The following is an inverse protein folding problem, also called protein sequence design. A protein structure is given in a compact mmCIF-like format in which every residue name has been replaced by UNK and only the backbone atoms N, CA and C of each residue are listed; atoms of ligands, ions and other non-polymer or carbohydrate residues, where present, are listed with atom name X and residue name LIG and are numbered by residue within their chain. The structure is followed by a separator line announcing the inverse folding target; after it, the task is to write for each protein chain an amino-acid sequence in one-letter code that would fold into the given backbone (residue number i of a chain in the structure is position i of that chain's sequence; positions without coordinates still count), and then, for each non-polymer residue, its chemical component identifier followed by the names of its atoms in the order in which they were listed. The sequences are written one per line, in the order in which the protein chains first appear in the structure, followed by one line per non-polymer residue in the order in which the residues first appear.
data_IF_603871402163
#
_entry.id   IF_603871402163
#
_cell.length_a   1.000
_cell.length_b   1.000
_cell.length_c   1.000
_cell.angle_alpha   90.00
_cell.angle_beta   90.00
_cell.angle_gamma   90.00
#
_symmetry.space_group_name_H-M   'P 1'
#
loop_
_entity.id
_entity.type
_entity.pdbx_description
1 polymer ?
#
# COMPACT_ATOMS: atom_id res chain seq x y z
N UNK A 1 -47.69 16.71 -48.04
CA UNK A 1 -47.23 16.44 -46.73
C UNK A 1 -46.64 17.12 -45.86
N UNK A 2 -47.22 17.40 -44.45
CA UNK A 2 -47.08 17.42 -43.54
C UNK A 2 -45.53 16.84 -42.73
N UNK A 3 -44.30 16.91 -42.47
CA UNK A 3 -43.25 16.25 -41.58
C UNK A 3 -43.45 16.12 -40.41
N UNK A 4 -43.78 14.48 -39.59
CA UNK A 4 -43.89 14.25 -38.95
C UNK A 4 -43.03 14.82 -37.59
N UNK A 5 -41.76 15.25 -37.85
CA UNK A 5 -40.66 15.55 -37.05
C UNK A 5 -40.60 17.05 -36.64
N UNK A 6 -40.71 17.92 -37.96
CA UNK A 6 -40.98 19.87 -37.99
C UNK A 6 -42.03 20.36 -37.74
N UNK A 7 -43.06 19.47 -38.27
CA UNK A 7 -44.26 19.92 -38.83
C UNK A 7 -44.60 21.30 -40.01
N UNK A 8 -43.33 20.89 -41.07
CA UNK A 8 -43.00 21.63 -42.35
C UNK A 8 -43.73 21.14 -43.49
N UNK A 9 -44.87 21.88 -44.58
CA UNK A 9 -44.81 21.26 -45.54
C UNK A 9 -43.93 20.26 -46.50
N UNK A 10 -43.66 19.44 -47.00
CA UNK A 10 -42.98 18.82 -47.86
C UNK A 10 -43.65 18.04 -49.21
N UNK A 11 -42.90 18.19 -50.01
CA UNK A 11 -43.14 17.15 -51.45
C UNK A 11 -42.45 15.95 -51.23
N UNK A 12 -43.13 14.83 -51.27
CA UNK A 12 -42.59 13.51 -50.54
C UNK A 12 -41.90 13.01 -52.25
N UNK A 13 -40.62 13.26 -52.14
CA UNK A 13 -39.80 11.97 -53.75
C UNK A 13 -39.49 10.74 -53.36
N UNK A 14 -40.69 9.53 -52.55
CA UNK A 14 -40.46 8.55 -52.49
C UNK A 14 -42.15 7.99 -51.33
N UNK A 15 -42.42 6.56 -52.14
CA UNK A 15 -43.55 6.18 -50.81
C UNK A 15 -42.97 5.68 -49.51
N UNK A 16 -43.83 6.59 -48.90
CA UNK A 16 -43.70 6.20 -47.69
C UNK A 16 -42.93 6.99 -46.84
N UNK A 17 -42.44 8.15 -47.18
CA UNK A 17 -41.59 9.53 -46.72
C UNK A 17 -42.63 10.14 -45.86
N UNK A 18 -42.23 10.02 -44.98
CA UNK A 18 -42.66 10.89 -43.51
C UNK A 18 -42.12 12.19 -43.07
N UNK A 19 -40.57 12.34 -43.21
CA UNK A 19 -40.12 13.18 -42.61
C UNK A 19 -39.53 13.82 -44.20
N UNK A 20 -39.29 15.49 -44.16
CA UNK A 20 -39.21 16.69 -45.41
C UNK A 20 -37.66 15.85 -45.62
N UNK A 21 -36.61 16.04 -44.46
CA UNK A 21 -34.83 15.72 -44.72
C UNK A 21 -34.78 14.38 -43.90
N UNK A 22 -33.46 14.51 -44.22
CA UNK A 22 -32.73 13.09 -43.83
C UNK A 22 -32.42 13.40 -42.48
N UNK A 23 -31.90 14.93 -41.89
CA UNK A 23 -32.04 15.31 -40.44
C UNK A 23 -33.51 14.87 -39.76
N UNK A 24 -34.63 15.31 -40.19
CA UNK A 24 -35.60 15.05 -39.29
C UNK A 24 -36.17 13.32 -39.46
N UNK A 25 -35.99 12.14 -40.42
CA UNK A 25 -35.57 11.20 -40.28
C UNK A 25 -34.81 10.38 -39.07
N UNK A 26 -33.76 11.21 -39.11
CA UNK A 26 -32.74 10.58 -38.30
C UNK A 26 -33.50 10.98 -36.64
N UNK A 27 -33.99 12.04 -36.45
CA UNK A 27 -34.20 12.47 -35.38
C UNK A 27 -35.73 11.72 -34.92
N UNK A 28 -36.80 10.97 -36.06
CA UNK A 28 -37.51 10.49 -35.82
C UNK A 28 -36.70 8.56 -35.55
N UNK A 29 -36.01 8.46 -36.14
CA UNK A 29 -35.75 7.33 -35.63
C UNK A 29 -35.53 7.15 -34.30
N UNK A 30 -34.30 7.94 -33.59
CA UNK A 30 -33.76 8.04 -32.47
C UNK A 30 -34.55 8.19 -31.64
N UNK A 31 -36.08 8.83 -31.66
CA UNK A 31 -36.98 8.86 -30.86
C UNK A 31 -37.55 7.88 -31.00
N UNK A 32 -38.16 7.43 -32.17
CA UNK A 32 -38.99 5.62 -31.92
C UNK A 32 -38.02 4.48 -31.48
N UNK A 33 -36.81 4.52 -31.23
CA UNK A 33 -36.13 3.81 -31.11
C UNK A 33 -35.83 3.58 -29.40
N UNK A 34 -35.86 4.87 -28.57
CA UNK A 34 -35.93 5.34 -27.40
C UNK A 34 -37.14 4.77 -26.38
N UNK A 35 -38.32 4.66 -27.54
CA UNK A 35 -39.66 4.49 -26.89
C UNK A 35 -39.14 3.16 -26.99
N UNK A 36 -39.00 2.31 -28.08
CA UNK A 36 -39.28 0.65 -28.26
C UNK A 36 -37.79 0.31 -26.95
N UNK A 37 -37.03 0.65 -26.79
CA UNK A 37 -35.64 0.58 -25.90
C UNK A 37 -36.34 0.77 -23.88
N UNK A 38 -37.76 1.46 -24.23
CA UNK A 38 -38.07 1.80 -22.77
C UNK A 38 -39.74 0.63 -22.68
N UNK A 39 -39.71 0.05 -23.86
CA UNK A 39 -40.94 -0.58 -23.88
C UNK A 39 -40.65 -2.42 -22.97
N UNK A 40 -41.68 -3.48 -22.99
CA UNK A 40 -41.66 -4.60 -22.19
C UNK A 40 -40.31 -5.08 -22.69
N UNK A 41 -40.91 -5.03 -24.47
CA UNK A 41 -40.58 -6.04 -25.30
C UNK A 41 -38.79 -5.94 -25.24
N UNK A 42 -38.70 -4.14 -25.29
CA UNK A 42 -37.47 -3.82 -25.75
C UNK A 42 -36.23 -4.22 -24.48
N UNK A 43 -37.00 -3.90 -23.19
CA UNK A 43 -36.00 -4.52 -22.30
C UNK A 43 -35.69 -5.90 -22.21
N UNK A 44 -36.60 -6.83 -22.29
CA UNK A 44 -36.48 -8.41 -22.22
C UNK A 44 -35.68 -8.53 -23.57
N UNK A 45 -35.33 -7.55 -24.90
CA UNK A 45 -34.43 -8.39 -25.72
C UNK A 45 -33.06 -7.50 -25.23
N UNK A 46 -33.15 -6.70 -24.16
CA UNK A 46 -31.72 -6.50 -23.64
C UNK A 46 -31.27 -6.73 -22.66
N UNK A 47 -32.37 -7.99 -21.92
CA UNK A 47 -32.30 -8.64 -20.55
C UNK A 47 -31.35 -9.67 -21.14
N UNK A 48 -32.31 -10.32 -22.71
CA UNK A 48 -31.58 -11.73 -23.05
C UNK A 48 -30.62 -11.04 -23.64
N UNK A 49 -30.06 -10.69 -24.44
CA UNK A 49 -28.55 -10.05 -24.80
C UNK A 49 -27.85 -9.97 -23.93
N UNK A 50 -27.72 -9.70 -22.57
CA UNK A 50 -26.75 -9.00 -21.58
C UNK A 50 -26.66 -10.40 -20.97
N UNK A 51 -27.41 -11.18 -20.85
CA UNK A 51 -27.17 -12.75 -20.01
C UNK A 51 -26.46 -13.99 -21.58
N UNK A 52 -26.59 -13.79 -23.13
CA UNK A 52 -26.18 -14.22 -23.98
C UNK A 52 -24.62 -14.26 -23.77
N UNK A 53 -23.66 -15.63 -23.89
CA UNK A 53 -22.45 -15.01 -24.00
C UNK A 53 -21.67 -14.06 -25.00
N UNK A 54 -22.15 -13.39 -25.90
CA UNK A 54 -21.67 -12.53 -26.71
C UNK A 54 -21.89 -11.22 -26.08
N UNK A 55 -22.96 -10.86 -25.42
CA UNK A 55 -23.40 -10.10 -24.50
C UNK A 55 -22.50 -10.01 -23.09
N UNK A 56 -22.21 -11.00 -22.64
CA UNK A 56 -20.87 -10.99 -21.84
C UNK A 56 -19.57 -10.58 -21.33
N UNK A 57 -19.12 -11.14 -23.00
CA UNK A 57 -17.78 -11.18 -23.33
C UNK A 57 -17.61 -9.34 -23.53
N UNK A 58 -18.72 -8.67 -24.68
CA UNK A 58 -19.14 -7.13 -24.92
C UNK A 58 -18.80 -6.18 -23.85
N UNK A 59 -19.55 -7.19 -22.51
CA UNK A 59 -19.58 -6.30 -21.29
C UNK A 59 -18.40 -6.08 -20.19
N UNK A 60 -17.62 -7.58 -20.78
CA UNK A 60 -16.15 -7.74 -20.03
C UNK A 60 -15.44 -7.16 -20.46
N UNK A 61 -15.61 -6.48 -21.97
CA UNK A 61 -14.48 -5.86 -22.66
C UNK A 61 -14.24 -4.19 -22.49
N UNK A 62 -15.64 -4.24 -22.50
CA UNK A 62 -16.09 -2.95 -22.03
C UNK A 62 -15.76 -2.12 -20.55
N UNK A 63 -16.30 -3.09 -19.65
CA UNK A 63 -15.22 -2.77 -18.43
C UNK A 63 -14.32 -2.92 -18.49
N UNK A 64 -13.09 -3.58 -19.34
CA UNK A 64 -11.86 -3.80 -19.29
C UNK A 64 -11.47 -1.95 -19.54
N UNK A 65 -12.02 -2.23 -20.73
CA UNK A 65 -11.78 -0.60 -21.21
C UNK A 65 -11.78 0.44 -20.53
N UNK A 66 -12.81 0.48 -19.96
CA UNK A 66 -13.16 1.69 -19.05
C UNK A 66 -12.33 1.81 -17.83
N UNK A 67 -12.16 0.28 -17.21
CA UNK A 67 -10.78 0.29 -16.01
C UNK A 67 -9.66 0.49 -16.37
N UNK A 68 -9.18 0.71 -17.58
CA UNK A 68 -8.05 1.23 -17.60
C UNK A 68 -7.58 2.91 -18.25
N UNK A 69 -8.91 3.79 -18.28
CA UNK A 69 -8.95 4.98 -18.68
C UNK A 69 -8.64 5.69 -17.05
N UNK A 70 -8.32 6.67 -17.10
CA UNK A 70 -7.99 7.83 -16.15
C UNK A 70 -8.83 7.55 -14.85
N UNK A 71 -10.29 8.04 -15.06
CA UNK A 71 -11.70 8.30 -14.90
C UNK A 71 -11.72 6.85 -14.12
N UNK A 72 -11.97 5.69 -15.01
CA UNK A 72 -11.84 4.52 -14.34
C UNK A 72 -10.91 3.85 -13.10
N UNK A 73 -9.78 4.39 -13.36
CA UNK A 73 -9.06 4.17 -12.40
C UNK A 73 -8.69 5.12 -10.96
N UNK A 74 -9.31 6.49 -11.22
CA UNK A 74 -9.43 7.36 -10.04
C UNK A 74 -10.90 6.57 -9.68
N UNK A 75 -11.86 6.48 -9.84
CA UNK A 75 -13.28 5.65 -9.67
C UNK A 75 -12.71 4.34 -8.48
N UNK A 76 -12.01 3.47 -9.41
CA UNK A 76 -11.27 2.26 -8.68
C UNK A 76 -10.74 2.72 -7.17
N UNK A 77 -9.70 3.65 -7.25
CA UNK A 77 -9.02 4.23 -6.12
C UNK A 77 -9.90 4.53 -4.71
N UNK A 78 -10.97 5.55 -5.32
CA UNK A 78 -11.70 6.06 -4.75
C UNK A 78 -13.08 4.68 -3.80
N UNK A 79 -13.41 3.84 -4.85
CA UNK A 79 -14.37 2.72 -3.81
C UNK A 79 -12.59 1.49 -3.27
N UNK A 80 -11.87 1.68 -3.32
CA UNK A 80 -11.29 0.68 -2.69
C UNK A 80 -10.82 1.36 -1.16
N UNK A 81 -10.34 3.04 -1.10
CA UNK A 81 -10.37 3.91 -0.36
C UNK A 81 -11.93 3.66 0.70
N UNK A 82 -12.80 4.12 0.34
CA UNK A 82 -13.80 3.74 1.03
C UNK A 82 -14.41 2.09 1.50
N UNK A 83 -14.23 1.62 0.73
CA UNK A 83 -14.00 0.08 1.40
C UNK A 83 -13.04 -0.58 2.52
N UNK A 84 -11.92 0.22 2.55
CA UNK A 84 -10.93 -0.19 3.15
C UNK A 84 -11.15 0.67 4.69
N UNK A 85 -11.72 1.60 4.75
CA UNK A 85 -12.18 2.45 5.79
C UNK A 85 -13.25 2.33 6.27
N UNK A 86 -14.34 1.08 5.66
CA UNK A 86 -15.36 1.00 6.00
C UNK A 86 -15.17 -0.36 7.03
N UNK A 87 -16.21 -0.25 8.16
CA UNK A 87 -16.12 -1.32 9.14
C UNK A 87 -15.96 -3.01 8.90
N UNK A 88 -16.86 -3.47 7.79
CA UNK A 88 -16.19 -4.50 6.73
C UNK A 88 -15.39 -4.91 6.68
N UNK A 89 -14.81 -3.48 5.46
CA UNK A 89 -13.52 -3.62 5.23
C UNK A 89 -12.13 -3.95 5.85
N UNK A 90 -12.24 -3.06 7.67
CA UNK A 90 -11.74 -3.48 8.43
C UNK A 90 -11.14 -4.06 9.26
N UNK A 91 -12.43 -4.87 9.35
CA UNK A 91 -12.61 -6.71 9.74
C UNK A 91 -12.40 -7.85 8.78
N UNK A 92 -12.56 -7.31 7.82
CA UNK A 92 -11.79 -8.68 6.43
C UNK A 92 -10.44 -8.38 6.86
N UNK A 93 -10.16 -7.53 6.79
CA UNK A 93 -8.30 -7.07 6.70
C UNK A 93 -7.86 -7.30 7.80
N UNK A 94 -8.34 -7.23 8.85
CA UNK A 94 -7.76 -7.84 10.55
C UNK A 94 -8.08 -9.26 10.20
N UNK A 95 -8.85 -9.94 9.67
CA UNK A 95 -9.26 -11.52 9.97
C UNK A 95 -8.18 -11.99 8.74
N UNK A 96 -7.74 -11.58 7.64
CA UNK A 96 -7.02 -12.03 6.59
C UNK A 96 -5.36 -11.79 7.50
N UNK A 97 -5.39 -10.72 8.44
CA UNK A 97 -3.79 -10.39 8.80
C UNK A 97 -3.77 -11.36 9.92
N UNK A 98 -4.88 -12.61 10.53
CA UNK A 98 -4.67 -13.60 11.45
C UNK A 98 -4.81 -14.50 10.80
N UNK A 99 -4.95 -14.66 9.38
CA UNK A 99 -5.36 -16.22 8.82
C UNK A 99 -3.81 -16.57 8.87
N UNK A 100 -4.00 -17.98 8.36
CA UNK A 100 -2.58 -18.58 7.60
C UNK A 100 -1.97 -18.03 6.84
N UNK A 101 -2.39 -17.90 5.71
CA UNK A 101 -2.34 -17.16 4.61
C UNK A 101 -1.58 -15.82 4.56
N UNK A 102 -1.98 -15.00 5.61
CA UNK A 102 -1.99 -13.30 5.54
C UNK A 102 -0.17 -13.38 6.92
N UNK A 103 -0.16 -14.66 7.72
CA UNK A 103 0.89 -15.01 8.28
C UNK A 103 2.14 -15.35 7.65
N UNK A 104 1.65 -16.62 6.92
CA UNK A 104 2.62 -16.55 5.60
C UNK A 104 3.03 -15.88 4.96
N UNK A 105 2.39 -14.68 4.33
CA UNK A 105 2.36 -13.74 3.19
C UNK A 105 3.29 -12.85 4.08
N UNK A 106 3.06 -12.46 5.74
CA UNK A 106 4.04 -11.29 5.74
C UNK A 106 5.17 -11.48 6.57
N UNK A 107 5.21 -12.77 6.61
CA UNK A 107 6.49 -13.64 7.24
C UNK A 107 7.75 -13.45 6.07
N UNK A 108 7.53 -14.03 4.85
CA UNK A 108 7.69 -13.87 3.34
C UNK A 108 8.16 -12.31 3.42
N UNK A 109 7.08 -11.86 3.48
CA UNK A 109 7.49 -10.03 2.90
C UNK A 109 8.80 -9.86 3.86
N UNK A 110 8.41 -9.88 5.17
CA UNK A 110 9.52 -9.79 6.28
C UNK A 110 10.83 -10.24 5.75
N UNK A 111 11.34 -11.67 5.55
CA UNK A 111 12.02 -11.92 5.15
C UNK A 111 12.91 -11.47 4.11
N UNK A 112 12.51 -11.28 3.00
CA UNK A 112 12.93 -10.56 1.50
C UNK A 112 13.14 -9.37 2.18
N UNK A 113 12.25 -8.65 2.67
CA UNK A 113 12.98 -7.35 2.88
C UNK A 113 13.90 -7.27 3.81
N UNK A 114 14.32 -7.70 4.46
CA UNK A 114 15.28 -7.63 5.76
C UNK A 114 16.69 -8.11 4.56
N UNK A 115 16.61 -8.97 3.64
CA UNK A 115 17.84 -9.45 2.67
C UNK A 115 18.17 -8.02 1.88
N UNK A 116 17.02 -7.04 1.56
CA UNK A 116 17.58 -6.23 0.50
C UNK A 116 17.48 -4.96 1.08
N UNK A 117 17.05 -4.79 2.11
CA UNK A 117 16.45 -3.32 2.76
C UNK A 117 17.47 -3.23 3.84
N UNK A 118 18.59 -2.52 4.38
CA UNK A 118 19.43 -2.61 5.14
C UNK A 118 19.01 -1.55 6.51
N UNK A 119 17.89 -0.45 5.61
CA UNK A 119 17.44 0.77 6.56
C UNK A 119 16.14 -0.21 7.27
N UNK A 120 15.39 -0.52 6.72
CA UNK A 120 14.20 -1.43 7.26
C UNK A 120 14.59 -2.15 8.09
N UNK A 121 15.69 -3.17 8.25
CA UNK A 121 16.74 -3.91 9.26
C UNK A 121 16.87 -3.21 10.05
N UNK A 122 17.69 -1.80 10.29
CA UNK A 122 18.17 -1.09 11.62
C UNK A 122 16.78 -0.45 12.22
N UNK A 123 15.95 0.17 11.00
CA UNK A 123 14.60 0.54 12.01
C UNK A 123 13.65 -0.61 12.93
N UNK A 124 13.50 -1.85 12.30
CA UNK A 124 13.05 -2.74 12.79
C UNK A 124 14.10 -3.15 14.34
N UNK A 125 14.87 -3.35 14.27
CA UNK A 125 16.01 -3.76 15.50
C UNK A 125 16.42 -2.88 16.59
N UNK A 126 16.17 -1.33 15.99
CA UNK A 126 15.96 0.05 16.95
C UNK A 126 14.21 -0.30 17.82
N UNK A 127 13.27 -0.74 16.95
CA UNK A 127 11.82 -0.48 17.62
C UNK A 127 11.96 -1.53 18.32
N UNK A 128 12.36 -2.82 17.92
CA UNK A 128 12.31 -4.26 18.57
C UNK A 128 13.19 -4.22 20.22
N UNK A 129 14.25 -3.35 19.58
CA UNK A 129 15.04 -3.28 21.48
C UNK A 129 14.76 -2.51 22.14
N UNK A 130 14.50 -1.32 21.51
CA UNK A 130 13.30 -0.59 22.75
C UNK A 130 12.12 -1.06 23.23
N UNK A 131 11.21 -1.56 22.49
CA UNK A 131 10.01 -2.53 23.18
C UNK A 131 10.48 -3.67 23.98
N UNK A 132 11.71 -3.87 23.76
CA UNK A 132 11.32 -5.00 24.80
C UNK A 132 12.31 -4.49 26.37
N UNK A 133 13.00 -3.14 25.87
CA UNK A 133 13.89 -3.07 27.15
C UNK A 133 12.96 -2.31 28.05
N UNK A 134 12.01 -1.53 27.20
CA UNK A 134 10.96 -0.55 27.96
C UNK A 134 10.40 -1.89 28.89
N UNK A 135 9.64 -3.06 28.43
CA UNK A 135 8.75 -3.62 28.70
C UNK A 135 9.39 -4.55 30.15
N UNK A 136 10.88 -5.45 29.67
CA UNK A 136 11.68 -5.68 30.99
C UNK A 136 11.68 -4.30 32.62
N UNK A 137 12.07 -3.44 31.87
CA UNK A 137 11.46 -2.31 33.27
C UNK A 137 10.15 -1.55 33.48
N UNK A 138 9.50 -2.30 32.60
CA UNK A 138 8.05 -1.74 32.66
C UNK A 138 7.67 -0.25 33.02
N UNK A 139 7.95 0.02 31.61
CA UNK A 139 8.63 1.11 31.38
C UNK A 139 7.92 1.98 30.03
N UNK A 140 6.76 3.15 30.32
CA UNK A 140 6.15 3.56 29.20
C UNK A 140 7.06 4.06 28.31
N UNK A 141 6.57 3.65 26.87
CA UNK A 141 7.19 4.92 25.68
C UNK A 141 7.14 6.27 25.93
N UNK A 142 7.79 6.97 25.67
CA UNK A 142 7.83 8.68 25.86
C UNK A 142 7.36 9.05 24.29
N UNK A 143 8.36 8.75 23.51
CA UNK A 143 8.21 9.30 21.74
C UNK A 143 8.31 8.37 20.96
N UNK A 144 8.10 8.42 19.82
CA UNK A 144 8.51 7.53 18.80
C UNK A 144 10.18 7.58 18.61
N UNK A 145 10.15 5.74 18.32
CA UNK A 145 11.77 5.85 18.49
C UNK A 145 12.54 6.24 17.83
N UNK A 146 12.30 7.03 16.47
CA UNK A 146 13.63 7.89 16.04
C UNK A 146 13.52 9.51 16.50
N UNK A 147 12.38 9.31 16.95
CA UNK A 147 12.70 11.04 17.78
C UNK A 147 13.77 10.75 18.90
N UNK A 148 13.41 9.79 19.66
CA UNK A 148 14.53 9.47 20.71
C UNK A 148 15.49 9.24 20.43
N UNK A 149 15.87 8.61 19.20
CA UNK A 149 17.34 8.73 18.54
C UNK A 149 18.36 9.67 17.82
N UNK A 150 17.35 10.51 17.91
CA UNK A 150 17.51 12.16 17.61
C UNK A 150 17.72 12.45 15.88
N UNK A 151 17.74 11.36 14.85
CA UNK A 151 17.86 11.48 13.75
C UNK A 151 17.31 10.84 13.23
N UNK A 152 17.36 10.73 11.89
CA UNK A 152 16.81 9.79 10.87
C UNK A 152 17.62 8.32 10.50
N UNK A 153 17.22 7.44 9.92
CA UNK A 153 17.46 5.98 9.93
C UNK A 153 18.49 6.10 8.84
N UNK A 154 18.10 7.11 7.62
CA UNK A 154 19.85 7.09 6.84
C UNK A 154 20.71 7.85 7.47
N UNK A 155 20.83 8.82 8.20
CA UNK A 155 21.51 9.42 8.88
C UNK A 155 22.22 8.95 9.78
N UNK A 156 21.57 7.71 10.83
CA UNK A 156 21.98 6.84 11.33
C UNK A 156 22.56 5.91 11.07
N UNK A 157 22.58 5.93 9.82
CA UNK A 157 23.13 4.39 9.04
C UNK A 157 24.38 4.82 8.96
N UNK A 158 24.69 5.80 8.43
CA UNK A 158 26.01 6.42 8.03
C UNK A 158 27.24 6.66 9.23
N UNK A 159 26.09 7.29 10.53
CA UNK A 159 26.83 7.43 10.97
C UNK A 159 27.38 5.91 11.88
N UNK A 160 27.01 5.03 11.66
CA UNK A 160 27.26 3.83 12.16
C UNK A 160 28.57 3.20 11.20
N UNK A 161 28.18 3.53 9.83
CA UNK A 161 29.24 3.25 8.37
C UNK A 161 30.36 3.91 8.93
N UNK A 162 30.62 5.29 9.17
CA UNK A 162 31.82 5.91 9.61
C UNK A 162 32.51 5.21 10.84
N UNK A 163 32.13 4.42 11.46
CA UNK A 163 32.25 3.62 12.67
C UNK A 163 33.26 2.41 12.30
N UNK A 164 32.30 2.00 11.29
CA UNK A 164 32.76 0.30 11.02
C UNK A 164 34.55 0.16 10.91
N UNK A 165 34.78 -0.94 11.53
CA UNK A 165 36.13 -1.51 11.74
C UNK A 165 36.41 -3.10 11.04
N UNK A 166 37.70 -3.37 11.73
CA UNK A 166 37.81 -4.87 10.69
C UNK A 166 37.94 -5.53 12.08
N UNK A 167 37.35 -7.04 12.23
CA UNK A 167 37.23 -7.88 13.81
C UNK A 167 38.76 -8.27 13.84
N UNK A 168 39.15 -7.78 15.44
CA UNK A 168 40.47 -7.95 15.63
C UNK A 168 41.38 -9.01 15.30
N UNK A 169 40.37 -10.12 15.43
CA UNK A 169 41.12 -11.70 15.67
C UNK A 169 41.20 -11.98 13.92
N UNK A 170 39.94 -12.25 13.14
CA UNK A 170 39.69 -12.30 12.18
C UNK A 170 40.17 -11.30 10.94
N UNK A 171 40.00 -10.40 11.27
CA UNK A 171 40.26 -9.24 9.77
C UNK A 171 39.30 -9.09 9.36
N UNK A 172 38.15 -9.28 9.73
CA UNK A 172 36.91 -9.55 8.68
C UNK A 172 36.23 -8.07 8.72
N UNK A 173 35.75 -7.45 7.53
CA UNK A 173 35.53 -5.99 7.47
C UNK A 173 34.27 -6.04 7.94
N UNK A 174 33.59 -4.88 8.86
CA UNK A 174 32.00 -4.84 8.92
C UNK A 174 31.39 -4.32 7.85
N UNK A 175 30.16 -5.01 7.72
CA UNK A 175 29.04 -4.54 6.34
C UNK A 175 28.16 -5.04 6.81
N UNK A 176 26.97 -4.36 6.48
CA UNK A 176 25.26 -4.47 6.42
C UNK A 176 24.92 -6.03 6.67
N UNK A 177 25.71 -6.85 5.56
CA UNK A 177 25.55 -8.32 5.34
C UNK A 177 26.21 -8.95 6.95
N UNK A 178 26.80 -8.76 7.11
CA UNK A 178 27.52 -9.56 8.65
C UNK A 178 26.79 -8.36 9.94
N UNK A 179 26.12 -8.10 9.55
CA UNK A 179 24.55 -7.27 10.92
C UNK A 179 23.84 -8.35 11.34
N UNK A 180 24.41 -9.42 12.08
CA UNK A 180 23.65 -10.64 12.51
C UNK A 180 24.01 -11.29 14.05
N UNK A 181 23.62 -12.19 14.48
CA UNK A 181 23.65 -12.91 15.56
C UNK A 181 24.82 -12.54 16.25
N UNK A 182 25.90 -13.39 15.41
CA UNK A 182 26.82 -13.85 15.24
C UNK A 182 27.77 -12.84 14.52
N UNK A 183 27.68 -11.57 13.86
CA UNK A 183 28.59 -10.61 13.60
C UNK A 183 28.74 -9.76 14.23
N UNK A 184 28.27 -8.38 13.45
CA UNK A 184 28.15 -7.39 14.54
C UNK A 184 27.01 -6.78 15.18
N UNK A 185 26.90 -5.93 15.81
CA UNK A 185 25.54 -5.21 16.79
C UNK A 185 25.45 -3.80 17.21
N UNK A 186 24.45 -3.38 16.97
CA UNK A 186 24.48 -1.43 17.43
C UNK A 186 24.67 -1.46 19.17
N UNK A 187 25.77 -1.32 19.25
CA UNK A 187 25.55 -0.87 20.82
C UNK A 187 25.32 0.16 21.15
N UNK A 188 25.06 0.24 22.72
CA UNK A 188 24.50 1.78 23.68
C UNK A 188 26.43 1.68 24.07
N UNK A 189 27.22 3.19 24.08
CA UNK A 189 28.55 3.30 24.83
C UNK A 189 28.15 3.39 26.12
N UNK A 190 26.85 4.21 26.75
CA UNK A 190 26.49 4.03 27.94
C UNK A 190 25.52 2.87 28.17
N UNK A 191 25.43 2.05 28.38
CA UNK A 191 24.07 0.67 28.34
C UNK A 191 23.06 1.21 28.96
N UNK A 192 21.85 1.03 27.85
CA UNK A 192 20.84 1.06 28.42
C UNK A 192 19.82 0.70 29.74
N UNK A 193 20.56 -0.25 30.48
CA UNK A 193 20.40 -0.73 31.27
C UNK A 193 20.68 0.57 32.57
N UNK A 194 21.48 0.95 32.77
CA UNK A 194 21.95 1.88 33.72
C UNK A 194 20.55 3.31 33.57
N UNK A 195 19.36 3.17 32.69
CA UNK A 195 18.54 3.86 32.54
C UNK A 195 17.46 3.92 34.19
N UNK A 196 17.28 4.73 34.91
CA UNK A 196 16.31 4.44 35.92
C UNK A 196 14.59 5.43 35.30
N UNK A 197 14.84 6.12 34.72
CA UNK A 197 13.54 6.44 33.94
C UNK A 197 13.52 6.65 32.83
N UNK A 198 12.51 6.84 32.79
CA UNK A 198 11.74 6.50 31.18
C UNK A 198 12.42 7.51 29.94
N UNK A 199 12.87 8.84 30.75
CA UNK A 199 13.74 10.07 29.95
C UNK A 199 14.87 9.89 29.98
N UNK A 200 15.53 9.03 30.82
CA UNK A 200 17.01 8.51 30.67
C UNK A 200 17.18 7.86 29.40
N UNK A 201 16.35 6.74 28.72
CA UNK A 201 16.01 5.57 28.05
C UNK A 201 16.11 6.87 27.20
N UNK A 202 15.15 7.82 27.15
CA UNK A 202 15.12 9.03 25.69
C UNK A 202 16.67 9.70 25.25
N UNK A 203 17.07 9.95 26.52
CA UNK A 203 18.69 10.40 26.84
C UNK A 203 19.84 9.21 26.18
N UNK A 204 19.81 7.76 26.33
CA UNK A 204 20.82 6.70 26.18
C UNK A 204 20.20 6.50 24.66
N UNK A 205 19.05 6.30 24.44
CA UNK A 205 18.74 6.03 22.74
C UNK A 205 19.14 7.16 21.63
N UNK A 206 20.04 7.91 22.12
CA UNK A 206 20.13 9.29 20.97
C UNK A 206 21.35 8.56 20.03
N UNK A 207 21.53 9.15 18.86
CA UNK A 207 22.57 8.15 18.00
C UNK A 207 24.16 8.51 18.78
N UNK A 208 23.99 9.26 18.96
CA UNK A 208 25.23 9.60 20.38
C UNK A 208 26.47 8.99 20.82
N UNK A 209 25.42 7.83 21.79
CA UNK A 209 25.55 6.85 22.25
C UNK A 209 25.62 5.70 21.48
N UNK A 210 25.26 5.39 20.38
CA UNK A 210 25.48 4.54 19.74
C UNK A 210 26.49 3.88 18.92
N UNK A 211 27.14 2.77 18.43
CA UNK A 211 28.40 2.52 18.32
C UNK A 211 27.63 0.88 17.44
N UNK A 212 28.89 0.83 16.72
CA UNK A 212 28.60 -0.76 15.92
C UNK A 212 29.58 -1.46 16.71
N UNK A 213 29.55 -2.57 16.78
CA UNK A 213 30.70 -3.40 18.34
C UNK A 213 30.41 -4.80 17.64
N UNK A 214 31.38 -5.94 17.47
CA UNK A 214 31.38 -6.95 16.88
C UNK A 214 30.83 -7.82 18.67
N UNK A 215 29.88 -8.95 17.55
CA UNK A 215 29.14 -9.51 18.63
C UNK A 215 29.88 -10.36 19.83
N UNK A 216 31.27 -10.94 19.57
CA UNK A 216 31.62 -11.53 20.68
C UNK A 216 32.61 -10.23 22.18
N UNK A 217 32.69 -9.40 21.25
CA UNK A 217 33.49 -7.86 22.06
C UNK A 217 31.77 -7.22 22.95
N UNK A 218 30.39 -6.92 22.22
CA UNK A 218 29.12 -7.12 22.66
C UNK A 218 28.87 -7.78 24.16
N UNK A 219 29.40 -8.62 23.73
CA UNK A 219 28.48 -9.75 24.51
C UNK A 219 30.01 -10.18 26.01
N UNK A 220 31.06 -9.75 25.74
CA UNK A 220 31.92 -9.26 27.14
C UNK A 220 32.01 -8.05 27.57
N UNK A 221 31.28 -7.09 26.64
CA UNK A 221 31.09 -5.66 27.46
C UNK A 221 30.00 -6.05 28.40
N UNK A 222 28.94 -6.08 28.32
CA UNK A 222 27.85 -6.71 28.60
C UNK A 222 26.86 -4.95 29.47
N UNK A 223 26.54 -4.87 30.16
CA UNK A 223 26.41 -3.26 31.31
C UNK A 223 27.54 -2.64 31.28
N UNK A 224 28.85 -2.81 31.00
CA UNK A 224 29.96 -2.12 31.87
C UNK A 224 29.92 -0.78 30.45
N UNK A 225 30.31 -0.01 30.90
CA UNK A 225 30.93 1.06 30.48
C UNK A 225 32.24 1.02 30.13
N UNK A 226 32.72 1.12 28.61
CA UNK A 226 34.14 0.71 28.48
C UNK A 226 34.85 1.87 27.35
#
# INVERSE_FOLDING_TARGET
MICVQCNKEFIPTGRNQNNCSKECSLISQRETQKIYKKSLKGKERDKKYQQSIKGKIASKKANKNYSNTEKGKAKRKELHKKNNNSAKGKLSKKNWQKSDNGRKYKSQYFKKRRQIDPIFVLKDNCRTRLERFLKSKNFHKTNKTFDMIGCSAEFLKEHLEKQFHRHPDTYQPMNWLNHTVHGWHIDHIIPLDSAKTPEDVEKLMHYTNLQPMWATYNLKKGNKII
#
